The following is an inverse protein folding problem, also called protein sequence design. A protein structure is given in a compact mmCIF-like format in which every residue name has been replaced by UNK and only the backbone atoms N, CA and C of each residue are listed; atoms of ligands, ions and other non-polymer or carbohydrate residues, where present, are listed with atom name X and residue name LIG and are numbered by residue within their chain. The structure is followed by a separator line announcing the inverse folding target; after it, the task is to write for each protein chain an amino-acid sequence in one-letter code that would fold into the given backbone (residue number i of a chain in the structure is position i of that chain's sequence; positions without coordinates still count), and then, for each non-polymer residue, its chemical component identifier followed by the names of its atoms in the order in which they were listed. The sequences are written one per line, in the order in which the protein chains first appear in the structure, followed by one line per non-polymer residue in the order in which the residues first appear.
data_IF_517072481997
#
_entry.id   IF_517072481997
#
_cell.length_a   1.000
_cell.length_b   1.000
_cell.length_c   1.000
_cell.angle_alpha   90.00
_cell.angle_beta   90.00
_cell.angle_gamma   90.00
#
_symmetry.space_group_name_H-M   'P 1'
#
loop_
_entity.id
_entity.type
_entity.pdbx_description
1 polymer ?
#
# COMPACT_ATOMS: atom_id res chain seq x y z
N UNK A 1 7.99 16.98 -2.30
CA UNK A 1 7.33 17.05 -1.05
C UNK A 1 8.29 17.16 0.15
N UNK A 2 7.65 17.87 1.08
CA UNK A 2 8.59 17.45 1.99
C UNK A 2 8.11 16.32 2.82
N UNK A 3 9.00 16.37 4.42
CA UNK A 3 8.79 14.93 5.17
C UNK A 3 7.44 15.04 5.66
N UNK A 4 6.88 16.47 6.06
CA UNK A 4 5.88 16.43 6.54
C UNK A 4 4.72 16.08 5.51
N UNK A 5 4.97 16.71 4.36
CA UNK A 5 3.90 16.47 3.19
C UNK A 5 3.96 14.77 3.33
N UNK A 6 4.84 14.26 2.59
CA UNK A 6 4.97 12.64 2.45
C UNK A 6 4.37 12.28 3.56
N UNK A 7 4.27 12.22 4.96
CA UNK A 7 4.32 11.64 6.26
C UNK A 7 2.24 11.77 6.25
N UNK A 8 1.71 13.22 6.10
CA UNK A 8 0.24 13.34 5.71
C UNK A 8 -0.27 12.43 4.56
N UNK A 9 0.19 12.61 3.56
CA UNK A 9 0.23 11.29 2.18
C UNK A 9 -0.08 10.13 2.36
N UNK A 10 0.91 9.78 3.17
CA UNK A 10 1.62 8.04 3.41
C UNK A 10 -0.01 7.95 4.50
N UNK A 11 -0.41 8.78 5.43
CA UNK A 11 -1.29 8.62 6.41
C UNK A 11 -2.42 8.97 5.59
N UNK A 12 -2.55 9.49 5.00
CA UNK A 12 -3.90 9.69 3.94
C UNK A 12 -4.44 8.52 3.18
N UNK A 13 -3.14 7.71 2.65
CA UNK A 13 -3.50 6.68 2.10
C UNK A 13 -3.07 5.36 2.42
N UNK A 14 -3.11 5.29 3.51
CA UNK A 14 -2.56 4.03 4.66
C UNK A 14 -4.14 3.18 4.85
N UNK A 15 -5.29 4.19 5.36
CA UNK A 15 -6.11 3.39 5.82
C UNK A 15 -6.89 3.11 4.23
N UNK A 16 -6.90 3.56 3.56
CA UNK A 16 -7.61 3.20 2.35
C UNK A 16 -7.01 1.70 1.61
N UNK A 17 -5.48 1.45 1.80
CA UNK A 17 -5.06 0.10 1.47
C UNK A 17 -5.05 -0.85 1.85
N UNK A 18 -5.39 -0.45 3.75
CA UNK A 18 -5.46 -1.33 5.16
C UNK A 18 -7.11 -2.21 4.48
N UNK A 19 -8.08 -0.82 4.41
CA UNK A 19 -8.99 -1.14 4.02
C UNK A 19 -8.90 -2.67 2.69
N UNK A 20 -8.61 -2.25 1.51
CA UNK A 20 -8.71 -2.90 0.55
C UNK A 20 -7.84 -4.65 0.71
N UNK A 21 -6.43 -4.54 1.43
CA UNK A 21 -6.20 -5.78 2.04
C UNK A 21 -7.34 -6.91 2.80
N UNK A 22 -8.30 -6.05 3.82
CA UNK A 22 -8.97 -6.99 5.09
C UNK A 22 -9.95 -7.23 3.61
N UNK A 23 -10.84 -6.50 2.24
CA UNK A 23 -11.70 -6.51 2.12
C UNK A 23 -11.66 -7.90 1.31
N UNK A 24 -10.12 -7.86 0.70
CA UNK A 24 -10.02 -8.87 -0.16
C UNK A 24 -9.77 -10.40 0.46
N UNK A 25 -8.84 -10.28 1.66
CA UNK A 25 -8.55 -11.38 2.71
C UNK A 25 -9.95 -12.01 3.05
N UNK A 26 -10.85 -11.05 3.67
CA UNK A 26 -12.36 -11.78 3.89
C UNK A 26 -12.93 -12.34 2.85
N UNK A 27 -13.10 -11.76 1.62
CA UNK A 27 -13.65 -12.56 0.36
C UNK A 27 -13.01 -13.83 -0.07
N UNK A 28 -11.50 -13.56 -0.10
CA UNK A 28 -11.02 -14.67 -0.18
C UNK A 28 -11.35 -15.99 0.53
N UNK A 29 -11.90 -15.77 1.84
CA UNK A 29 -12.12 -17.03 3.08
C UNK A 29 -13.70 -17.54 2.63
N UNK A 30 -14.54 -16.58 1.97
CA UNK A 30 -15.89 -16.85 1.93
C UNK A 30 -16.08 -17.56 0.49
N UNK A 31 -15.27 -17.71 -0.39
CA UNK A 31 -14.68 -18.28 -1.48
C UNK A 31 -14.49 -19.73 -1.92
N UNK A 32 -15.26 -20.48 -0.52
CA UNK A 32 -14.98 -21.66 0.15
C UNK A 32 -15.09 -22.91 -1.13
N UNK A 33 -15.88 -23.23 -2.20
CA UNK A 33 -16.72 -23.72 -3.30
C UNK A 33 -15.24 -23.51 -4.87
N UNK A 34 -14.47 -22.29 -4.55
CA UNK A 34 -13.65 -21.55 -5.74
C UNK A 34 -12.20 -21.51 -5.60
N UNK A 35 -11.47 -22.31 -5.10
CA UNK A 35 -10.18 -22.19 -4.50
C UNK A 35 -9.21 -21.87 -5.34
N UNK A 36 -9.08 -21.24 -6.69
CA UNK A 36 -8.72 -20.48 -7.95
C UNK A 36 -9.06 -19.29 -7.53
N UNK A 37 -10.40 -18.97 -7.08
CA UNK A 37 -10.61 -17.59 -7.13
C UNK A 37 -10.36 -16.63 -5.72
N UNK A 38 -10.76 -17.98 -5.11
CA UNK A 38 -9.92 -17.46 -3.17
C UNK A 38 -8.12 -16.96 -3.55
N UNK A 39 -7.58 -17.75 -4.26
CA UNK A 39 -6.34 -17.30 -4.16
C UNK A 39 -5.66 -16.30 -4.49
N UNK A 40 -6.66 -15.70 -5.70
CA UNK A 40 -6.54 -14.78 -6.29
C UNK A 40 -6.73 -13.45 -5.20
N UNK A 41 -7.84 -13.50 -4.84
CA UNK A 41 -8.22 -12.30 -3.96
C UNK A 41 -7.33 -12.53 -2.71
N UNK A 42 -6.35 -13.54 -1.80
CA UNK A 42 -5.74 -13.75 -0.67
C UNK A 42 -4.15 -13.08 -1.55
N UNK A 43 -4.00 -13.49 -3.01
CA UNK A 43 -2.65 -12.39 -3.83
C UNK A 43 -2.85 -11.06 -4.00
N UNK A 44 -4.08 -10.70 -4.05
CA UNK A 44 -4.49 -9.19 -3.69
C UNK A 44 -4.34 -8.56 -2.14
N UNK A 45 -4.53 -9.36 -1.03
CA UNK A 45 -4.81 -8.93 -0.35
C UNK A 45 -3.33 -9.17 0.49
N UNK A 46 -2.03 -9.74 0.07
CA UNK A 46 -0.82 -9.62 0.56
C UNK A 46 -0.29 -8.80 -0.48
N UNK A 47 -0.77 -7.99 -1.53
CA UNK A 47 -0.50 -7.30 -1.85
C UNK A 47 0.07 -6.07 -1.52
N UNK A 48 -1.75 -5.52 -0.90
CA UNK A 48 -1.88 -4.36 -0.35
C UNK A 48 -1.16 -4.52 1.05
N UNK A 49 -0.96 -5.37 1.61
CA UNK A 49 -0.60 -5.89 2.98
C UNK A 49 1.02 -5.34 2.89
N UNK A 50 1.62 -5.89 2.08
CA UNK A 50 2.94 -5.34 1.53
C UNK A 50 3.36 -4.05 1.14
N UNK A 51 2.27 -3.71 0.49
CA UNK A 51 2.46 -2.00 0.19
C UNK A 51 2.55 -1.35 1.44
N UNK A 52 1.47 -1.60 3.00
CA UNK A 52 1.43 -0.76 4.00
C UNK A 52 2.90 -1.24 4.64
N UNK A 53 3.73 -2.36 4.33
CA UNK A 53 4.78 -2.64 5.09
C UNK A 53 5.93 -1.81 4.52
N UNK A 54 5.77 -1.62 2.89
CA UNK A 54 6.80 -1.00 2.51
C UNK A 54 6.05 0.66 2.94
N UNK A 55 5.79 1.19 2.93
CA UNK A 55 5.12 2.65 3.61
C UNK A 55 5.76 3.14 4.68
N UNK A 56 5.72 1.77 5.93
CA UNK A 56 5.78 1.73 7.27
C UNK A 56 7.66 1.92 6.85
N UNK A 57 8.24 1.00 6.47
CA UNK A 57 9.20 1.29 6.23
C UNK A 57 9.95 2.44 5.65
N UNK A 58 9.61 3.52 4.80
CA UNK A 58 9.68 4.66 4.29
C UNK A 58 9.54 5.67 5.69
N UNK A 59 8.31 5.52 6.10
CA UNK A 59 8.05 6.55 7.40
C UNK A 59 9.05 6.09 8.49
N UNK A 60 9.86 5.18 8.97
CA UNK A 60 10.97 4.68 9.52
C UNK A 60 11.91 5.06 8.76
N UNK A 61 12.43 5.03 8.07
CA UNK A 61 14.26 5.74 6.94
C UNK A 61 14.04 6.68 7.20
N UNK A 62 15.02 7.11 7.87
CA UNK A 62 15.96 8.70 8.42
C UNK A 62 15.89 9.46 7.13
N UNK A 63 15.41 10.71 7.23
CA UNK A 63 15.43 12.09 5.87
C UNK A 63 16.42 11.63 5.18
N UNK A 64 17.52 11.70 5.55
CA UNK A 64 19.17 11.81 5.20
C UNK A 64 19.03 10.61 4.18
N UNK A 65 18.25 9.48 4.07
CA UNK A 65 18.42 8.30 2.89
C UNK A 65 17.50 8.03 2.02
N UNK A 66 16.54 8.80 2.07
CA UNK A 66 15.04 8.90 1.55
C UNK A 66 15.89 9.63 0.48
N UNK A 67 16.21 8.59 -0.74
CA UNK A 67 16.32 9.47 -1.87
C UNK A 67 15.35 10.06 -2.70
N UNK A 68 15.28 11.07 -3.94
CA UNK A 68 14.16 11.75 -4.83
C UNK A 68 13.34 10.77 -5.59
N UNK A 69 14.52 9.55 -5.80
CA UNK A 69 13.54 8.17 -6.62
C UNK A 69 12.46 7.60 -5.76
N UNK A 70 12.87 7.41 -4.32
CA UNK A 70 11.75 7.45 -3.83
C UNK A 70 10.35 7.67 -3.34
N UNK A 71 10.62 9.47 -3.51
CA UNK A 71 9.32 10.22 -3.64
C UNK A 71 8.79 10.63 -4.77
N UNK A 72 9.63 10.20 -6.05
CA UNK A 72 8.91 10.19 -6.92
C UNK A 72 7.83 9.03 -7.26
N UNK A 73 8.66 7.81 -6.36
CA UNK A 73 8.04 6.45 -7.00
C UNK A 73 6.78 6.33 -6.17
N UNK A 74 6.91 7.28 -4.66
CA UNK A 74 5.62 7.21 -3.71
C UNK A 74 4.21 7.86 -4.78
N UNK A 75 4.61 8.88 -5.30
CA UNK A 75 3.56 9.56 -6.04
C UNK A 75 3.27 8.72 -6.96
N UNK A 76 3.87 7.74 -7.89
CA UNK A 76 3.24 6.71 -8.60
C UNK A 76 2.44 5.83 -8.29
N UNK A 77 3.19 5.06 -7.14
CA UNK A 77 2.59 4.19 -6.19
C UNK A 77 1.17 4.53 -5.39
N UNK A 78 0.50 5.52 -5.58
CA UNK A 78 -0.21 5.73 -4.53
C UNK A 78 -1.31 6.95 -5.34
N UNK A 79 -1.01 7.12 -6.69
CA UNK A 79 -1.49 7.16 -7.47
C UNK A 79 -1.93 8.81 -8.14
N UNK A 80 -0.97 9.63 -8.10
CA UNK A 80 -0.62 10.62 -8.42
C UNK A 80 -0.09 10.56 -9.87
N UNK A 81 -1.35 11.19 -10.96
CA UNK A 81 -0.09 11.28 -12.04
C UNK A 81 -0.27 12.43 -11.81
N UNK A 82 1.08 13.19 -11.88
CA UNK A 82 0.71 14.52 -12.13
C UNK A 82 1.01 14.38 -14.01
N UNK A 83 0.67 15.13 -14.30
CA UNK A 83 0.14 16.25 -15.31
C UNK A 83 1.18 16.98 -15.56
#
# INVERSE_FOLDING_TARGET
MSATDRLAFIAEGLPIIHASAKGFWSGSVELRGKPREAEVLAGFAKEEAAKILILLDIVRCPEKRISGKVTNWLAGFMGTSSG
#
